data_IF_836675230257
#
_entry.id   IF_836675230257
#
_cell.length_a   1.000
_cell.length_b   1.000
_cell.length_c   1.000
_cell.angle_alpha   90.00
_cell.angle_beta   90.00
_cell.angle_gamma   90.00
#
_symmetry.space_group_name_H-M   'P 1'
#
loop_
_entity.id
_entity.type
_entity.pdbx_description
1 polymer ?
#
# COMPACT_ATOMS: atom_id res chain seq x y z
N UNK A 1 31.05 -16.30 -17.20
CA UNK A 1 30.81 -15.19 -16.74
C UNK A 1 29.85 -15.55 -15.79
N UNK A 2 30.47 -14.56 -14.56
CA UNK A 2 30.14 -15.25 -12.98
C UNK A 2 28.82 -14.51 -12.82
N UNK A 3 27.60 -15.34 -12.75
CA UNK A 3 26.41 -14.78 -12.26
C UNK A 3 25.97 -13.38 -11.12
N UNK A 4 25.60 -12.98 -11.24
CA UNK A 4 25.60 -11.95 -9.82
C UNK A 4 24.95 -12.32 -8.98
N UNK A 5 25.49 -12.44 -7.38
CA UNK A 5 24.50 -12.89 -6.27
C UNK A 5 23.38 -12.40 -6.44
N UNK A 6 22.51 -12.84 -5.29
CA UNK A 6 21.42 -12.32 -4.90
C UNK A 6 21.33 -10.80 -4.03
N UNK A 7 22.22 -10.65 -3.30
CA UNK A 7 22.76 -9.31 -2.88
C UNK A 7 23.18 -8.32 -3.91
N UNK A 8 23.98 -8.41 -4.55
CA UNK A 8 24.34 -7.59 -6.07
C UNK A 8 23.33 -7.26 -6.92
N UNK A 9 21.80 -8.41 -7.04
CA UNK A 9 21.45 -7.69 -7.69
C UNK A 9 20.30 -7.00 -7.24
N UNK A 10 19.92 -7.30 -6.57
CA UNK A 10 18.92 -6.33 -5.58
C UNK A 10 19.65 -5.01 -5.37
N UNK A 11 21.02 -4.94 -5.31
CA UNK A 11 21.32 -3.58 -4.72
C UNK A 11 21.73 -2.75 -6.04
N UNK A 12 22.07 -3.72 -7.51
CA UNK A 12 21.68 -3.09 -8.67
C UNK A 12 20.26 -2.54 -8.89
N UNK A 13 19.41 -3.46 -8.69
CA UNK A 13 17.50 -3.14 -9.13
C UNK A 13 17.19 -1.87 -8.74
N UNK A 14 17.77 -1.77 -7.37
CA UNK A 14 17.32 -0.31 -6.29
C UNK A 14 18.53 0.82 -6.84
N UNK A 15 19.06 0.50 -7.44
CA UNK A 15 20.42 2.28 -7.52
C UNK A 15 20.58 2.32 -8.94
N UNK A 16 19.77 1.70 -9.81
CA UNK A 16 19.05 2.02 -11.43
C UNK A 16 18.00 2.31 -11.28
N UNK A 17 17.24 2.48 -10.40
CA UNK A 17 15.36 2.87 -10.83
C UNK A 17 15.89 4.17 -10.73
N UNK A 18 14.85 4.63 -11.88
CA UNK A 18 14.62 5.99 -12.48
C UNK A 18 14.15 6.77 -10.80
N UNK A 19 15.39 8.08 -10.90
CA UNK A 19 15.22 8.99 -9.27
C UNK A 19 13.83 9.32 -9.29
N UNK A 20 13.17 9.63 -9.94
CA UNK A 20 11.73 9.86 -9.73
C UNK A 20 10.89 8.95 -10.66
N UNK A 21 9.18 8.84 -10.31
CA UNK A 21 9.48 9.07 -8.52
C UNK A 21 9.73 7.97 -7.41
N UNK A 22 10.76 7.97 -6.57
CA UNK A 22 10.90 6.89 -5.67
C UNK A 22 9.71 7.00 -4.43
N UNK A 23 8.84 6.04 -4.37
CA UNK A 23 7.83 6.83 -3.52
C UNK A 23 6.68 5.79 -3.28
N UNK A 24 6.18 5.69 -2.24
CA UNK A 24 4.66 5.14 -2.60
C UNK A 24 3.72 5.79 -2.82
N UNK A 25 2.69 5.34 -3.05
CA UNK A 25 1.32 5.76 -3.31
C UNK A 25 0.15 5.12 -2.72
N UNK A 26 -0.26 5.70 -1.76
CA UNK A 26 -2.15 5.36 -1.21
C UNK A 26 -2.93 5.58 -1.94
N UNK A 27 -3.68 4.66 -2.87
CA UNK A 27 -4.40 4.80 -3.57
C UNK A 27 -6.11 3.92 -3.20
N UNK A 28 -7.06 4.53 -3.78
CA UNK A 28 -8.69 4.17 -3.67
C UNK A 28 -9.20 3.96 -4.72
N UNK A 29 -9.68 3.10 -5.01
CA UNK A 29 -10.91 3.24 -6.20
C UNK A 29 -12.13 2.41 -6.49
N UNK A 30 -12.97 2.67 -6.82
CA UNK A 30 -14.66 1.97 -7.19
C UNK A 30 -14.17 0.58 -8.09
N UNK A 31 -15.16 -0.28 -7.56
CA UNK A 31 -14.92 -1.55 -9.23
C UNK A 31 -15.78 -1.92 -9.56
N UNK A 32 -16.52 -2.48 -10.14
CA UNK A 32 -17.80 -2.67 -11.15
C UNK A 32 -18.09 -4.30 -9.97
N UNK A 33 -19.71 -4.23 -10.00
CA UNK A 33 -20.22 -4.68 -8.93
C UNK A 33 -20.63 -4.19 -7.48
N UNK A 34 -19.89 -2.89 -7.08
CA UNK A 34 -20.02 -2.52 -6.09
C UNK A 34 -18.72 -2.39 -5.22
N UNK A 35 -17.69 -3.20 -5.42
CA UNK A 35 -16.73 -3.09 -4.32
C UNK A 35 -15.54 -2.06 -4.90
N UNK A 36 -14.32 -2.02 -3.97
CA UNK A 36 -13.50 -1.21 -3.91
C UNK A 36 -11.53 -1.65 -3.57
N UNK A 37 -11.12 -1.58 -3.83
CA UNK A 37 -9.70 -1.53 -4.04
C UNK A 37 -9.06 -0.14 -2.99
N UNK A 38 -8.19 -0.61 -1.73
CA UNK A 38 -7.30 0.32 -1.27
C UNK A 38 -5.92 -0.46 -1.07
N UNK A 39 -5.30 0.88 -1.33
CA UNK A 39 -3.75 0.40 -1.29
C UNK A 39 -2.87 0.95 -1.06
N UNK A 40 -1.38 0.94 0.03
CA UNK A 40 -0.64 1.38 0.47
C UNK A 40 0.48 2.06 0.00
N UNK A 41 1.19 1.04 -1.09
CA UNK A 41 2.30 0.64 -1.68
C UNK A 41 3.32 0.73 -1.04
N UNK A 42 3.18 0.44 0.31
CA UNK A 42 4.23 0.19 1.36
C UNK A 42 4.51 -1.05 2.30
N UNK A 43 5.47 -1.78 2.23
CA UNK A 43 5.90 -3.17 2.96
C UNK A 43 6.10 -2.79 4.05
N UNK A 44 6.57 -1.83 4.73
CA UNK A 44 6.44 -1.23 6.32
C UNK A 44 5.00 -0.66 6.32
N UNK A 45 4.09 -0.89 5.73
CA UNK A 45 2.99 0.07 6.72
C UNK A 45 2.16 -0.93 7.80
N UNK A 46 1.97 -2.25 7.78
CA UNK A 46 2.03 -3.09 8.74
C UNK A 46 2.57 -3.20 9.46
N UNK A 47 4.46 -2.74 9.54
CA UNK A 47 4.69 -2.76 11.07
C UNK A 47 4.49 -1.89 11.79
N UNK A 48 3.86 -0.39 11.25
CA UNK A 48 3.71 0.62 11.86
C UNK A 48 2.23 0.60 12.46
N UNK A 49 1.81 -0.24 12.54
CA UNK A 49 0.20 -0.79 12.95
C UNK A 49 0.39 -0.33 14.79
N UNK A 50 1.35 -1.06 15.54
CA UNK A 50 1.44 -1.23 16.84
C UNK A 50 2.08 0.04 17.71
N UNK A 51 2.78 0.63 16.45
CA UNK A 51 3.09 2.28 17.04
C UNK A 51 2.35 2.98 17.91
N UNK A 52 2.80 3.42 19.04
CA UNK A 52 2.26 4.28 20.15
C UNK A 52 0.79 3.84 20.76
N UNK A 53 0.77 2.53 20.78
CA UNK A 53 -0.41 1.42 21.21
C UNK A 53 -1.72 2.01 20.44
N UNK A 54 -1.00 1.62 19.15
CA UNK A 54 -2.43 1.92 18.05
C UNK A 54 -3.00 3.43 17.56
N UNK A 55 -2.39 4.02 18.89
CA UNK A 55 -2.86 5.54 18.67
C UNK A 55 -2.11 6.07 17.39
N UNK A 56 -2.07 5.59 16.34
CA UNK A 56 -1.32 6.39 14.71
C UNK A 56 -2.16 6.47 13.99
N UNK A 57 -1.73 7.47 12.37
CA UNK A 57 -2.60 7.28 11.55
C UNK A 57 -3.01 6.29 10.69
N UNK A 58 -1.79 5.43 11.22
CA UNK A 58 -1.59 4.34 10.25
C UNK A 58 -3.03 3.28 10.72
N UNK A 59 -3.26 2.98 12.21
CA UNK A 59 -4.02 2.62 12.55
C UNK A 59 -5.50 3.01 12.29
N UNK A 60 -6.00 4.35 12.57
CA UNK A 60 -7.08 5.34 12.43
C UNK A 60 -6.92 4.62 10.74
N UNK A 61 -6.38 4.99 9.76
CA UNK A 61 -6.49 4.70 8.18
C UNK A 61 -7.18 3.25 7.96
N UNK A 62 -6.32 2.48 8.55
CA UNK A 62 -6.44 1.01 8.45
C UNK A 62 -8.27 0.41 8.74
N UNK A 63 -8.17 1.56 10.21
CA UNK A 63 -9.60 0.92 10.66
C UNK A 63 -10.95 1.25 9.82
N UNK A 64 -10.77 2.49 9.21
CA UNK A 64 -11.56 3.39 8.42
C UNK A 64 -11.75 2.61 7.18
N UNK A 65 -10.92 1.99 6.94
CA UNK A 65 -11.10 1.24 5.38
C UNK A 65 -12.01 0.08 5.81
N UNK A 66 -11.15 -0.54 6.61
CA UNK A 66 -12.22 -1.99 7.34
C UNK A 66 -13.40 -1.76 7.37
N UNK A 67 -13.71 -0.59 8.52
CA UNK A 67 -15.28 -0.11 9.03
C UNK A 67 -15.95 0.03 7.76
N UNK A 68 -15.49 0.40 6.59
CA UNK A 68 -15.86 0.83 5.19
C UNK A 68 -16.66 -0.52 4.65
N UNK A 69 -15.17 -1.13 4.63
CA UNK A 69 -15.35 -2.27 3.40
C UNK A 69 -16.58 -3.46 4.11
N UNK A 70 -16.54 -3.63 5.47
CA UNK A 70 -17.35 -4.63 6.07
C UNK A 70 -18.78 -3.79 6.36
N UNK A 71 -18.95 -2.30 5.57
CA UNK A 71 -20.42 -2.42 5.42
C UNK A 71 -21.25 -2.30 3.94
N UNK A 72 -22.09 -3.74 4.05
CA UNK A 72 -23.05 -4.51 2.81
C UNK A 72 -23.55 -2.84 1.48
N UNK A 73 -23.19 -1.56 2.23
CA UNK A 73 -23.54 -0.80 1.18
C UNK A 73 -22.18 -0.35 -0.03
N UNK A 74 -22.95 -0.77 -1.03
CA UNK A 74 -22.01 -0.64 -2.39
C UNK A 74 -21.45 0.31 -2.63
N UNK A 75 -20.18 0.10 -3.01
CA UNK A 75 -19.26 1.87 -3.72
C UNK A 75 -20.00 1.82 -5.01
N UNK A 76 -20.27 3.59 -5.26
CA UNK A 76 -20.55 3.89 -6.35
C UNK A 76 -19.64 4.27 -6.98
N UNK A 77 -18.98 4.28 -8.56
CA UNK A 77 -18.63 4.71 -9.46
C UNK A 77 -18.53 6.23 -9.11
N UNK A 78 -17.73 6.73 -9.35
CA UNK A 78 -17.81 8.54 -9.79
C UNK A 78 -18.16 8.84 -11.02
N UNK A 79 -18.76 9.92 -11.22
CA UNK A 79 -19.80 10.06 -12.07
C UNK A 79 -18.27 10.83 -13.36
#
# INVERSE_FOLDING_TARGET
MRGMSGSEFFTALWNDAPREPIRADMTFFETPAGGAVFSVGSIAWGSCLPHAHYANNVASISDNVLRRFRDPRPFHMPD
#
